data_IF_319987187812
#
_entry.id   IF_319987187812
#
_cell.length_a   1.000
_cell.length_b   1.000
_cell.length_c   1.000
_cell.angle_alpha   90.00
_cell.angle_beta   90.00
_cell.angle_gamma   90.00
#
_symmetry.space_group_name_H-M   'P 1'
#
loop_
_entity.id
_entity.type
_entity.pdbx_description
1 polymer ?
#
# COMPACT_ATOMS: atom_id res chain seq x y z
N UNK A 1 -13.52 18.55 -15.68
CA UNK A 1 -12.69 18.02 -14.56
C UNK A 1 -12.29 16.86 -14.43
N UNK A 2 -11.05 16.97 -14.62
CA UNK A 2 -10.17 15.21 -14.48
C UNK A 2 -10.60 14.71 -13.10
N UNK A 3 -11.55 14.90 -11.86
CA UNK A 3 -11.15 14.33 -10.99
C UNK A 3 -11.25 12.85 -10.43
N UNK A 4 -11.12 11.59 -11.64
CA UNK A 4 -10.94 10.25 -11.31
C UNK A 4 -9.17 10.05 -11.34
N UNK A 5 -8.17 10.63 -12.17
CA UNK A 5 -6.89 10.51 -12.45
C UNK A 5 -6.01 11.61 -11.39
N UNK A 6 -5.58 10.96 -10.50
CA UNK A 6 -4.71 11.46 -9.84
C UNK A 6 -3.26 10.62 -9.63
N UNK A 7 -2.55 10.81 -10.70
CA UNK A 7 -0.94 10.26 -10.82
C UNK A 7 -0.25 10.68 -9.68
N UNK A 8 -0.18 12.27 -9.45
CA UNK A 8 0.75 12.96 -8.94
C UNK A 8 0.42 12.42 -7.31
N UNK A 9 -0.59 12.11 -6.97
CA UNK A 9 -0.30 11.32 -5.13
C UNK A 9 0.32 10.13 -5.17
N UNK A 10 0.37 9.05 -6.12
CA UNK A 10 1.07 8.15 -6.30
C UNK A 10 2.80 8.01 -6.89
N UNK A 11 2.90 9.23 -7.48
CA UNK A 11 4.51 9.73 -7.91
C UNK A 11 4.80 10.12 -6.52
N UNK A 12 4.69 10.91 -5.56
CA UNK A 12 4.49 12.10 -4.57
C UNK A 12 4.93 10.71 -3.77
N UNK A 13 4.36 9.77 -3.32
CA UNK A 13 4.15 8.71 -2.13
C UNK A 13 5.21 7.58 -2.37
N UNK A 14 5.27 7.44 -3.81
CA UNK A 14 5.99 5.76 -4.46
C UNK A 14 7.00 6.07 -5.31
N UNK A 15 7.34 7.26 -6.04
CA UNK A 15 7.93 7.19 -7.25
C UNK A 15 7.45 6.04 -8.23
N UNK A 16 5.86 6.02 -8.15
CA UNK A 16 5.61 4.91 -8.78
C UNK A 16 5.84 4.71 -10.08
N UNK A 17 6.17 6.03 -11.44
CA UNK A 17 6.51 6.09 -12.42
C UNK A 17 7.65 5.40 -12.39
N UNK A 18 8.44 5.39 -11.59
CA UNK A 18 10.16 4.48 -11.65
C UNK A 18 9.94 3.15 -11.45
N UNK A 19 9.21 2.30 -10.97
CA UNK A 19 9.06 1.28 -10.95
C UNK A 19 9.25 0.38 -12.00
N UNK A 20 9.74 -0.69 -12.04
CA UNK A 20 9.80 -2.06 -13.33
C UNK A 20 8.38 -2.29 -13.25
N UNK A 21 7.70 -2.57 -11.96
CA UNK A 21 6.21 -2.75 -13.31
C UNK A 21 5.25 -1.75 -14.23
N UNK A 22 5.69 -0.48 -13.54
CA UNK A 22 5.14 0.49 -14.73
C UNK A 22 5.89 0.83 -15.74
N UNK A 23 7.26 0.22 -16.07
CA UNK A 23 8.27 0.08 -17.13
C UNK A 23 7.24 -1.16 -18.13
N UNK A 24 7.03 -1.90 -17.56
CA UNK A 24 6.89 -3.08 -18.20
C UNK A 24 5.57 -3.16 -18.89
N UNK A 25 4.22 -2.02 -18.13
CA UNK A 25 3.21 -1.74 -18.38
C UNK A 25 3.25 -0.83 -19.74
N UNK A 26 4.04 0.21 -19.21
CA UNK A 26 4.65 1.47 -20.72
C UNK A 26 4.90 0.10 -22.06
N UNK A 27 5.58 -0.80 -22.01
CA UNK A 27 6.06 -1.68 -23.08
C UNK A 27 5.61 -2.40 -23.49
N UNK A 28 4.66 -3.18 -22.78
CA UNK A 28 3.31 -3.66 -23.06
C UNK A 28 2.67 -3.36 -23.55
N UNK A 29 1.68 -1.70 -23.49
CA UNK A 29 1.25 -1.00 -24.12
C UNK A 29 1.33 -0.07 -25.55
N UNK A 30 2.89 0.32 -25.75
CA UNK A 30 3.63 0.54 -26.56
C UNK A 30 3.72 -1.00 -27.62
N UNK A 31 4.07 -1.98 -27.67
CA UNK A 31 3.81 -2.92 -28.39
C UNK A 31 2.43 -3.65 -28.85
N UNK A 32 1.69 -2.75 -27.95
CA UNK A 32 0.19 -3.02 -28.68
C UNK A 32 0.08 -1.38 -30.11
N UNK A 33 0.48 -1.06 -30.49
CA UNK A 33 0.82 0.46 -31.19
C UNK A 33 0.44 1.40 -30.10
N UNK A 34 0.50 1.80 -29.15
CA UNK A 34 0.12 3.00 -28.43
C UNK A 34 1.03 3.21 -27.95
N UNK A 35 1.58 5.10 -28.29
CA UNK A 35 2.71 5.41 -27.96
C UNK A 35 2.40 5.71 -26.40
N UNK A 36 3.15 5.69 -25.42
CA UNK A 36 2.66 6.28 -24.13
C UNK A 36 4.03 7.52 -23.87
N UNK A 37 3.60 8.59 -23.73
CA UNK A 37 4.26 10.09 -23.61
C UNK A 37 4.89 9.90 -22.03
N UNK A 38 6.42 10.18 -22.14
CA UNK A 38 7.07 9.95 -20.99
C UNK A 38 6.80 10.86 -19.85
N UNK A 39 5.72 10.65 -19.65
CA UNK A 39 5.46 11.89 -18.62
C UNK A 39 5.13 10.93 -17.20
N UNK A 40 5.31 11.14 -15.99
CA UNK A 40 4.90 10.26 -15.07
C UNK A 40 3.36 10.51 -14.51
N UNK A 41 2.49 11.03 -15.32
CA UNK A 41 1.42 11.03 -15.23
C UNK A 41 0.76 10.10 -16.27
N UNK A 42 1.03 9.67 -17.11
CA UNK A 42 0.93 9.00 -18.48
C UNK A 42 1.53 7.47 -17.84
N UNK A 43 2.34 7.68 -17.68
CA UNK A 43 3.01 6.38 -16.86
C UNK A 43 2.29 5.48 -15.90
N UNK A 44 2.04 6.46 -14.95
CA UNK A 44 1.26 5.88 -14.01
C UNK A 44 -0.22 5.72 -14.70
N UNK A 45 -0.92 6.28 -15.53
CA UNK A 45 -1.90 5.63 -16.00
C UNK A 45 -2.10 4.35 -16.67
N UNK A 46 -1.26 4.64 -17.81
CA UNK A 46 -0.70 2.93 -18.31
C UNK A 46 -0.75 2.05 -17.57
N UNK A 47 -0.26 2.32 -16.17
CA UNK A 47 0.10 1.12 -15.21
C UNK A 47 -1.56 0.80 -14.74
N UNK A 48 -2.10 1.75 -14.11
CA UNK A 48 -3.12 1.21 -13.46
C UNK A 48 -4.07 1.06 -14.53
N UNK A 49 -4.45 1.33 -15.78
CA UNK A 49 -5.17 0.53 -16.57
C UNK A 49 -4.85 -0.66 -16.64
N UNK A 50 -3.62 -1.19 -16.89
CA UNK A 50 -3.42 -2.21 -16.96
C UNK A 50 -3.63 -3.43 -15.77
N UNK A 51 -3.48 -2.78 -14.58
CA UNK A 51 -4.05 -3.57 -13.70
C UNK A 51 -5.60 -3.68 -13.38
N UNK A 52 -6.43 -2.78 -13.62
CA UNK A 52 -7.61 -2.80 -14.15
C UNK A 52 -7.59 -3.88 -15.22
N UNK A 53 -7.22 -3.92 -16.52
CA UNK A 53 -7.76 -4.82 -17.19
C UNK A 53 -7.07 -6.42 -16.62
N UNK A 54 -6.51 -6.28 -16.01
CA UNK A 54 -6.01 -7.73 -15.47
C UNK A 54 -6.96 -8.05 -14.19
N UNK A 55 -7.63 -7.25 -13.42
CA UNK A 55 -8.20 -7.32 -12.44
C UNK A 55 -10.07 -7.34 -12.83
N UNK A 56 -10.31 -6.87 -13.71
CA UNK A 56 -11.60 -6.66 -14.45
C UNK A 56 -11.51 -6.98 -16.35
N UNK A 57 -11.34 -8.12 -16.68
CA UNK A 57 -10.97 -8.21 -18.28
C UNK A 57 -12.33 -8.68 -18.84
N UNK A 58 -12.32 -7.95 -20.17
CA UNK A 58 -13.61 -7.74 -20.50
C UNK A 58 -14.08 -9.22 -20.99
N UNK A 59 -15.51 -9.62 -20.82
CA UNK A 59 -15.40 -10.81 -21.08
C UNK A 59 -14.91 -11.86 -22.55
N UNK A 60 -15.22 -12.96 -22.22
CA UNK A 60 -14.11 -13.65 -23.47
C UNK A 60 -15.45 -13.94 -24.20
N UNK A 61 -15.66 -13.54 -25.31
CA UNK A 61 -16.54 -14.52 -26.31
C UNK A 61 -16.18 -15.61 -27.16
N UNK A 62 -17.25 -16.68 -26.83
CA UNK A 62 -17.71 -17.95 -27.10
C UNK A 62 -16.63 -18.88 -26.01
N UNK A 63 -16.41 -18.05 -25.07
CA UNK A 63 -16.10 -18.84 -23.88
C UNK A 63 -16.95 -18.37 -22.53
N UNK A 64 -18.60 -18.72 -22.81
CA UNK A 64 -18.96 -18.29 -21.70
C UNK A 64 -18.90 -18.90 -19.81
N UNK A 65 -18.16 -20.37 -20.37
CA UNK A 65 -18.28 -21.17 -18.86
C UNK A 65 -17.30 -20.01 -17.43
N UNK A 66 -16.10 -19.55 -18.60
CA UNK A 66 -14.56 -19.43 -18.43
C UNK A 66 -14.84 -18.01 -17.38
N UNK A 67 -14.48 -18.28 -16.57
CA UNK A 67 -14.27 -16.45 -16.13
C UNK A 67 -13.12 -16.23 -15.60
N UNK A 68 -12.77 -15.09 -16.46
CA UNK A 68 -11.40 -14.72 -16.61
C UNK A 68 -10.98 -13.99 -15.09
N UNK A 69 -11.62 -13.47 -14.84
CA UNK A 69 -11.65 -12.50 -13.47
C UNK A 69 -11.40 -13.21 -12.29
N UNK A 70 -12.12 -14.13 -11.93
CA UNK A 70 -12.25 -15.16 -10.84
C UNK A 70 -11.03 -16.06 -11.32
N UNK A 71 -10.71 -16.54 -12.32
CA UNK A 71 -9.01 -16.90 -12.73
C UNK A 71 -8.02 -15.76 -11.66
N UNK A 72 -8.10 -14.70 -12.77
CA UNK A 72 -6.63 -13.85 -12.45
C UNK A 72 -6.99 -13.36 -11.05
N UNK A 73 -7.92 -13.02 -10.44
CA UNK A 73 -8.02 -12.42 -8.61
C UNK A 73 -7.58 -13.93 -7.66
N UNK A 74 -7.60 -15.38 -8.36
CA UNK A 74 -7.20 -16.60 -8.20
C UNK A 74 -5.71 -16.62 -7.99
N UNK A 75 -4.85 -16.29 -8.97
CA UNK A 75 -3.68 -16.16 -9.41
C UNK A 75 -2.74 -15.28 -8.47
N UNK A 76 -3.59 -13.84 -8.60
CA UNK A 76 -3.13 -12.82 -7.72
C UNK A 76 -3.27 -12.83 -6.29
N UNK A 77 -4.28 -13.79 -5.62
CA UNK A 77 -4.69 -14.22 -4.37
C UNK A 77 -3.30 -15.01 -4.20
N UNK A 78 -2.95 -16.15 -4.81
CA UNK A 78 -1.83 -16.73 -4.59
C UNK A 78 -0.54 -16.29 -4.03
N UNK A 79 -0.26 -15.21 -5.35
CA UNK A 79 1.03 -14.58 -5.21
C UNK A 79 0.97 -13.78 -3.93
N UNK A 80 0.35 -13.00 -3.44
CA UNK A 80 -0.25 -12.41 -2.43
C UNK A 80 0.13 -12.84 -1.33
N UNK A 81 -0.64 -14.42 -1.52
CA UNK A 81 -0.19 -15.51 -0.04
C UNK A 81 1.33 -15.75 0.10
N UNK A 82 1.92 -15.84 -0.71
CA UNK A 82 2.98 -16.44 -0.79
C UNK A 82 3.88 -15.10 -0.34
N UNK A 83 3.80 -13.76 -1.03
CA UNK A 83 4.32 -12.69 -0.49
C UNK A 83 4.34 -12.11 1.12
N UNK A 84 2.91 -12.33 1.75
CA UNK A 84 2.71 -11.56 2.76
C UNK A 84 2.32 -12.14 3.67
N UNK A 85 1.67 -13.78 3.57
CA UNK A 85 1.37 -14.61 4.56
C UNK A 85 2.56 -14.98 5.44
N UNK A 86 2.92 -15.29 6.96
CA UNK A 86 3.51 -15.24 7.75
C UNK A 86 4.34 -16.99 6.98
N UNK A 87 5.52 -17.38 7.10
CA UNK A 87 5.75 -18.34 6.72
C UNK A 87 5.67 -19.25 7.95
N UNK A 88 5.03 -21.19 7.30
CA UNK A 88 4.78 -21.83 8.65
C UNK A 88 5.62 -21.87 9.71
N UNK A 89 6.92 -21.60 9.31
CA UNK A 89 8.19 -21.61 10.33
C UNK A 89 8.46 -21.13 11.04
N UNK A 90 8.58 -19.75 10.77
CA UNK A 90 8.21 -18.91 11.18
C UNK A 90 7.43 -18.56 12.28
N UNK A 91 5.68 -18.76 11.82
CA UNK A 91 5.01 -18.55 12.38
C UNK A 91 4.84 -19.38 13.60
N UNK A 92 5.51 -20.92 13.57
CA UNK A 92 5.75 -22.15 14.05
C UNK A 92 6.42 -20.97 16.08
N UNK A 93 7.40 -20.72 15.27
CA UNK A 93 8.28 -20.03 15.99
C UNK A 93 7.91 -18.74 16.94
N UNK A 94 7.32 -18.05 16.66
CA UNK A 94 6.76 -16.43 16.75
C UNK A 94 5.83 -17.06 17.73
N UNK A 95 4.83 -18.19 17.57
CA UNK A 95 3.91 -18.72 18.59
C UNK A 95 4.36 -19.15 19.50
N UNK A 96 5.31 -20.15 19.42
CA UNK A 96 5.89 -20.67 20.35
C UNK A 96 6.43 -19.96 21.61
N UNK A 97 7.37 -18.71 21.21
CA UNK A 97 8.27 -17.69 21.70
C UNK A 97 6.68 -16.87 22.36
N UNK A 98 5.94 -16.50 21.83
CA UNK A 98 4.74 -15.71 22.55
C UNK A 98 4.01 -16.73 23.55
N UNK A 99 3.71 -17.79 23.41
CA UNK A 99 3.53 -19.21 24.62
C UNK A 99 4.61 -18.93 26.05
N UNK A 100 5.75 -18.88 25.39
CA UNK A 100 6.53 -18.82 26.57
C UNK A 100 6.56 -17.89 27.16
N UNK A 101 6.26 -16.67 26.78
CA UNK A 101 6.22 -15.33 27.20
C UNK A 101 4.64 -15.31 28.12
N UNK A 102 3.90 -15.41 27.45
CA UNK A 102 2.38 -15.90 28.89
C UNK A 102 2.61 -16.47 29.69
N UNK A 103 2.96 -17.83 29.62
CA UNK A 103 3.02 -18.87 30.64
C UNK A 103 4.35 -18.12 31.46
N UNK A 104 5.40 -17.40 31.48
CA UNK A 104 6.00 -16.61 32.13
C UNK A 104 5.27 -15.40 32.73
N UNK A 105 4.48 -14.67 32.07
CA UNK A 105 3.92 -13.69 33.14
C UNK A 105 2.89 -14.47 34.11
N UNK A 106 2.43 -15.44 33.70
CA UNK A 106 1.06 -16.00 34.26
C UNK A 106 1.38 -16.87 35.77
N UNK A 107 3.23 -16.59 35.59
CA UNK A 107 3.79 -17.11 37.05
C UNK A 107 4.24 -18.68 36.98
N UNK A 108 3.83 -19.10 35.91
CA UNK A 108 4.59 -20.70 35.85
C UNK A 108 6.00 -20.86 35.55
N UNK A 109 6.97 -19.88 35.14
CA UNK A 109 8.20 -20.29 35.46
C UNK A 109 8.68 -19.92 33.76
N UNK A 110 10.15 -20.09 33.58
CA UNK A 110 10.84 -20.14 32.31
C UNK A 110 10.62 -21.62 31.59
N UNK A 111 9.33 -22.14 31.21
CA UNK A 111 8.93 -23.25 30.45
C UNK A 111 10.16 -23.37 29.29
N UNK A 112 10.73 -24.39 29.70
CA UNK A 112 11.38 -24.92 27.99
C UNK A 112 10.74 -25.92 27.44
N UNK A 113 10.65 -25.38 25.64
CA UNK A 113 9.98 -26.42 24.84
C UNK A 113 10.95 -27.00 24.34
N UNK A 114 11.08 -28.70 24.39
CA UNK A 114 12.01 -28.78 23.77
C UNK A 114 12.29 -29.11 22.09
N UNK A 115 13.48 -28.81 21.59
CA UNK A 115 13.66 -28.62 20.29
C UNK A 115 12.99 -29.80 19.19
N UNK A 116 12.86 -30.69 19.56
CA UNK A 116 11.65 -31.87 18.98
C UNK A 116 10.50 -31.63 18.99
N UNK A 117 10.39 -30.80 20.05
CA UNK A 117 8.68 -30.80 20.00
C UNK A 117 8.25 -29.59 18.59
N UNK A 118 9.17 -28.71 18.99
CA UNK A 118 9.10 -27.30 17.92
C UNK A 118 9.23 -27.78 16.46
N UNK A 119 9.85 -28.84 16.60
CA UNK A 119 10.56 -29.87 15.20
C UNK A 119 8.87 -30.16 14.64
N UNK A 120 8.16 -31.16 15.16
CA UNK A 120 7.38 -32.08 14.95
C UNK A 120 6.03 -30.79 14.99
N UNK A 121 5.98 -29.98 15.28
CA UNK A 121 4.61 -28.68 15.61
C UNK A 121 5.10 -28.24 14.03
N UNK A 122 6.18 -27.59 13.67
CA UNK A 122 6.82 -26.65 12.12
C UNK A 122 6.57 -27.60 11.18
N UNK A 123 6.91 -29.23 11.26
CA UNK A 123 6.62 -29.86 10.08
C UNK A 123 5.10 -30.19 10.09
N UNK A 124 4.36 -30.53 11.18
CA UNK A 124 2.33 -30.89 11.15
C UNK A 124 2.43 -29.32 10.10
N UNK A 125 2.62 -28.23 10.93
CA UNK A 125 2.04 -27.08 10.39
C UNK A 125 2.28 -26.25 8.29
N UNK A 126 3.81 -26.75 8.29
CA UNK A 126 4.65 -26.92 6.93
C UNK A 126 3.50 -27.94 6.25
N UNK A 127 3.17 -29.22 6.68
CA UNK A 127 2.23 -30.09 5.68
C UNK A 127 1.20 -29.41 5.32
N UNK A 128 0.13 -29.05 6.63
CA UNK A 128 -0.85 -28.42 6.61
C UNK A 128 -0.67 -27.34 5.27
N UNK A 129 -0.24 -26.26 5.40
CA UNK A 129 0.22 -25.26 4.55
C UNK A 129 0.24 -25.48 3.19
N UNK A 130 1.14 -26.57 2.84
CA UNK A 130 1.61 -27.41 1.59
C UNK A 130 0.10 -27.83 1.12
N UNK A 131 -0.72 -28.00 1.56
CA UNK A 131 -1.87 -28.60 1.48
C UNK A 131 -2.04 -30.63 1.76
N UNK A 132 -1.49 -30.53 2.82
CA UNK A 132 -1.98 -31.62 3.31
C UNK A 132 -3.25 -31.97 4.13
N UNK A 133 -4.03 -32.73 4.16
CA UNK A 133 -5.08 -32.85 5.60
C UNK A 133 -4.69 -32.63 6.86
N UNK A 134 -5.58 -31.83 6.84
CA UNK A 134 -5.30 -31.39 9.34
C UNK A 134 -5.38 -32.51 9.80
N UNK A 135 -6.36 -33.38 9.53
CA UNK A 135 -6.65 -34.25 10.64
C UNK A 135 -5.78 -35.51 10.10
N UNK A 136 -5.31 -35.98 9.22
CA UNK A 136 -4.15 -37.05 8.84
C UNK A 136 -2.89 -36.09 9.35
N UNK A 137 -2.28 -34.95 8.98
CA UNK A 137 -1.15 -34.44 9.98
C UNK A 137 -0.94 -34.32 11.42
N UNK A 138 -2.37 -34.65 11.99
CA UNK A 138 -2.55 -33.97 13.47
C UNK A 138 -2.71 -35.18 14.37
N UNK A 139 -2.94 -36.51 13.59
CA UNK A 139 -3.67 -37.35 14.02
C UNK A 139 -2.31 -38.48 15.05
N UNK A 140 -1.11 -38.03 14.60
CA UNK A 140 0.00 -38.61 15.71
C UNK A 140 0.67 -37.98 16.54
N UNK A 141 -0.01 -36.61 16.87
CA UNK A 141 0.67 -35.39 17.88
C UNK A 141 -0.16 -35.77 19.37
N UNK A 142 0.33 -35.55 20.51
CA UNK A 142 0.14 -35.42 21.28
C UNK A 142 -1.31 -33.95 21.60
N UNK A 143 -2.21 -34.13 22.26
CA UNK A 143 -3.39 -33.56 22.20
C UNK A 143 -3.21 -31.96 22.09
N UNK A 144 -1.81 -31.64 23.51
CA UNK A 144 -1.16 -30.22 23.24
C UNK A 144 -0.86 -29.49 22.08
N UNK A 145 0.00 -30.58 21.45
CA UNK A 145 0.98 -30.09 20.16
C UNK A 145 0.12 -29.92 19.31
N UNK A 146 -0.81 -30.88 19.35
CA UNK A 146 -2.49 -30.73 17.99
C UNK A 146 -2.79 -29.62 18.51
N UNK A 147 -3.11 -29.03 19.41
CA UNK A 147 -4.35 -27.62 19.76
C UNK A 147 -3.15 -26.57 19.45
N UNK A 148 -1.87 -26.84 19.89
CA UNK A 148 -0.44 -25.64 19.07
C UNK A 148 -0.61 -25.63 17.82
N UNK A 149 -0.79 -26.67 16.64
CA UNK A 149 -0.33 -26.78 15.76
C UNK A 149 -2.01 -26.02 15.23
N UNK A 150 -2.87 -26.31 15.50
CA UNK A 150 -4.11 -25.89 14.44
C UNK A 150 -4.45 -24.44 15.07
N UNK A 151 -3.97 -23.89 15.87
CA UNK A 151 -4.04 -22.19 16.78
C UNK A 151 -3.25 -21.52 15.44
N UNK A 152 -1.52 -21.97 15.04
CA UNK A 152 -0.64 -21.51 14.26
C UNK A 152 -1.66 -21.62 12.44
N UNK A 153 -2.14 -22.80 12.09
CA UNK A 153 -2.70 -23.00 10.91
C UNK A 153 -4.20 -22.27 11.08
N UNK A 154 -4.75 -21.34 12.37
CA UNK A 154 -6.38 -20.86 11.99
C UNK A 154 -5.44 -19.85 12.13
N UNK A 155 -4.55 -19.37 12.81
CA UNK A 155 -3.94 -17.31 12.69
C UNK A 155 -3.79 -17.61 10.86
N UNK A 156 -2.73 -18.05 10.34
CA UNK A 156 -2.45 -17.98 8.87
C UNK A 156 -3.61 -17.88 8.04
N UNK A 157 -5.10 -19.00 8.59
CA UNK A 157 -5.86 -18.55 7.81
C UNK A 157 -6.74 -17.22 8.05
N UNK A 158 -6.55 -16.44 9.15
CA UNK A 158 -7.23 -15.43 9.69
C UNK A 158 -6.66 -14.50 8.49
N UNK A 159 -5.16 -14.58 8.01
CA UNK A 159 -4.55 -13.78 7.82
C UNK A 159 -4.91 -13.66 5.90
N UNK A 160 -4.74 -14.93 5.56
CA UNK A 160 -5.90 -15.20 3.90
C UNK A 160 -6.88 -14.64 3.87
N UNK A 161 -7.43 -14.71 4.32
CA UNK A 161 -9.60 -14.61 4.81
C UNK A 161 -9.30 -12.96 4.69
N UNK A 162 -8.79 -12.31 5.88
CA UNK A 162 -8.49 -10.99 5.66
C UNK A 162 -8.22 -10.11 4.80
N UNK A 163 -6.97 -10.82 4.33
CA UNK A 163 -6.50 -10.44 2.64
C UNK A 163 -7.52 -10.11 1.79
N UNK A 164 -7.82 -11.46 1.32
CA UNK A 164 -8.49 -11.59 0.37
C UNK A 164 -9.89 -10.97 0.31
N UNK A 165 -10.51 -10.94 1.43
CA UNK A 165 -11.70 -9.46 1.55
C UNK A 165 -11.25 -8.01 0.97
N UNK A 166 -9.92 -7.89 1.38
CA UNK A 166 -9.87 -6.68 0.63
C UNK A 166 -9.94 -6.82 -1.12
N UNK A 167 -9.01 -7.87 -1.17
CA UNK A 167 -8.91 -8.23 -3.11
C UNK A 167 -10.32 -8.23 -3.49
N UNK A 168 -11.35 -9.14 -2.75
CA UNK A 168 -12.28 -9.46 -3.57
C UNK A 168 -13.15 -8.05 -3.82
N UNK A 169 -13.65 -7.42 -2.37
CA UNK A 169 -13.75 -6.21 -2.44
C UNK A 169 -13.32 -4.90 -3.00
N UNK A 170 -12.02 -4.53 -3.43
CA UNK A 170 -11.65 -3.64 -4.08
C UNK A 170 -11.67 -3.95 -5.68
N UNK A 171 -12.12 -5.41 -6.16
CA UNK A 171 -11.84 -5.92 -7.88
C UNK A 171 -13.37 -5.92 -7.40
N UNK A 172 -14.50 -5.65 -7.27
CA UNK A 172 -16.06 -5.34 -7.36
C UNK A 172 -16.32 -4.01 -8.24
N UNK A 173 -17.37 -4.55 -9.07
CA UNK A 173 -18.12 -3.02 -9.64
C UNK A 173 -18.30 -1.61 -8.70
N UNK A 174 -19.05 -2.50 -7.36
CA UNK A 174 -19.21 -0.90 -6.36
C UNK A 174 -18.22 -0.61 -5.84
N UNK A 175 -17.00 -1.21 -5.42
CA UNK A 175 -15.95 -0.17 -5.35
C UNK A 175 -15.21 0.46 -6.61
N UNK A 176 -15.37 -0.01 -7.40
CA UNK A 176 -14.54 0.86 -8.79
C UNK A 176 -15.27 1.80 -9.27
N UNK A 177 -16.63 1.61 -8.79
CA UNK A 177 -17.81 2.92 -9.08
C UNK A 177 -17.45 4.10 -8.19
N UNK A 178 -17.04 3.50 -6.81
CA UNK A 178 -17.11 4.46 -5.26
C UNK A 178 -15.67 5.24 -5.56
N UNK A 179 -14.87 4.32 -5.83
CA UNK A 179 -13.34 4.72 -5.70
C UNK A 179 -12.61 4.94 -7.09
N UNK A 180 -11.88 6.15 -6.99
CA UNK A 180 -10.30 6.14 -8.34
C UNK A 180 -9.61 4.98 -8.40
N UNK A 181 -8.89 4.65 -9.32
CA UNK A 181 -8.20 3.77 -9.24
C UNK A 181 -6.80 3.97 -8.49
N UNK A 182 -6.34 5.02 -8.20
CA UNK A 182 -5.24 5.28 -7.75
C UNK A 182 -5.48 5.11 -6.13
N UNK A 183 -6.83 5.69 -5.58
CA UNK A 183 -7.68 4.94 -4.24
C UNK A 183 -7.38 3.65 -3.74
N UNK A 184 -7.84 2.99 -4.42
CA UNK A 184 -7.83 1.33 -4.48
C UNK A 184 -6.48 1.53 -4.51
N UNK A 185 -5.35 1.58 -5.32
CA UNK A 185 -3.81 0.87 -5.37
C UNK A 185 -3.74 1.67 -3.90
N UNK A 186 -3.93 2.44 -3.71
CA UNK A 186 -3.17 3.45 -2.69
C UNK A 186 -3.85 2.66 -1.05
N UNK A 187 -5.24 2.15 -0.95
CA UNK A 187 -5.48 1.45 0.15
C UNK A 187 -5.17 -0.06 0.51
N UNK A 188 -5.11 -0.61 -1.22
CA UNK A 188 -4.23 -1.79 -0.69
C UNK A 188 -2.95 -1.88 -0.30
N UNK A 189 -2.15 -0.93 -1.07
CA UNK A 189 -0.44 -0.83 -0.97
C UNK A 189 -0.38 -0.87 0.93
N UNK A 190 -1.73 -0.04 1.45
CA UNK A 190 -1.17 0.84 2.49
C UNK A 190 -2.23 -0.78 3.71
N UNK A 191 -2.73 -1.71 3.51
CA UNK A 191 -3.33 -2.63 3.98
C UNK A 191 -2.32 -3.34 3.76
N UNK A 192 -1.16 -3.56 3.03
CA UNK A 192 -0.14 -4.67 3.13
C UNK A 192 1.08 -4.59 3.98
N UNK A 193 1.06 -3.13 4.54
CA UNK A 193 1.92 -2.79 5.45
C UNK A 193 1.24 -2.90 6.70
N UNK A 194 0.12 -3.10 6.98
CA UNK A 194 -0.50 -3.03 8.29
C UNK A 194 -0.81 -3.95 8.94
N UNK A 195 -1.13 -4.26 10.65
CA UNK A 195 -1.20 -5.27 11.06
C UNK A 195 -3.19 -4.76 11.76
N UNK A 196 -3.43 -5.78 12.32
CA UNK A 196 -5.21 -5.17 13.00
C UNK A 196 -4.55 -4.28 14.16
N UNK A 197 -6.27 -3.31 14.35
CA UNK A 197 -5.88 -2.51 14.83
C UNK A 197 -5.39 -2.63 16.26
N UNK A 198 -4.51 -1.97 16.69
CA UNK A 198 -4.15 -2.23 17.87
C UNK A 198 -4.95 -1.20 19.43
N UNK A 199 -5.93 -1.33 19.56
CA UNK A 199 -7.30 -0.97 20.41
C UNK A 199 -6.45 -0.06 21.89
N UNK A 200 -5.44 -0.30 22.10
CA UNK A 200 -4.54 0.32 23.79
C UNK A 200 -3.45 1.30 22.82
N UNK A 201 -2.69 1.27 21.81
CA UNK A 201 -2.35 2.02 21.34
C UNK A 201 -3.14 3.02 20.08
N UNK A 202 -4.32 2.75 20.02
CA UNK A 202 -4.89 3.73 19.09
C UNK A 202 -4.34 3.59 17.45
N UNK A 203 -3.83 3.00 16.93
CA UNK A 203 -3.05 2.90 15.59
C UNK A 203 -3.30 1.46 15.10
N UNK A 204 -3.10 0.82 13.67
CA UNK A 204 -2.46 -0.05 13.08
C UNK A 204 -0.76 -0.21 13.24
N UNK A 205 -0.67 -0.95 14.19
CA UNK A 205 1.24 -1.30 14.06
C UNK A 205 1.20 -1.62 12.86
N UNK A 206 2.86 -1.57 12.51
CA UNK A 206 3.46 -1.99 10.68
C UNK A 206 3.73 -3.44 10.91
N UNK A 207 3.39 -4.19 9.77
CA UNK A 207 3.57 -5.43 9.40
C UNK A 207 4.88 -5.65 8.86
N UNK A 208 5.49 -6.93 9.71
CA UNK A 208 7.10 -7.55 9.05
C UNK A 208 6.44 -8.93 8.56
N UNK A 209 7.96 -9.38 8.60
CA UNK A 209 7.22 -11.39 7.99
C UNK A 209 7.31 -12.33 9.23
N UNK A 210 7.27 -11.04 10.59
CA UNK A 210 6.62 -12.34 11.69
C UNK A 210 5.49 -12.56 12.52
N UNK A 211 4.58 -11.16 11.81
CA UNK A 211 3.53 -10.98 12.16
C UNK A 211 2.83 -11.57 12.02
N UNK A 212 1.67 -12.22 12.58
CA UNK A 212 0.88 -13.56 12.57
C UNK A 212 -0.82 -12.95 12.40
N UNK A 213 -0.79 -11.36 12.95
CA UNK A 213 -1.73 -10.54 13.31
C UNK A 213 -2.72 -10.82 11.83
N UNK A 214 -4.08 -11.00 11.68
CA UNK A 214 -4.84 -10.84 10.47
C UNK A 214 -4.49 -9.13 9.88
N UNK A 215 -4.53 -9.03 8.63
CA UNK A 215 -4.69 -7.34 7.88
C UNK A 215 -5.92 -6.63 8.86
N UNK A 216 -5.83 -5.35 8.57
CA UNK A 216 -7.02 -4.41 8.60
C UNK A 216 -8.38 -5.08 8.66
N UNK A 217 -9.43 -4.71 9.17
CA UNK A 217 -10.51 -4.86 9.13
C UNK A 217 -10.73 -4.29 8.29
N UNK A 218 -11.77 -4.86 7.22
CA UNK A 218 -12.25 -3.88 5.94
C UNK A 218 -13.93 -3.35 6.28
N UNK A 219 -14.15 -2.07 6.73
CA UNK A 219 -15.23 -1.09 6.56
C UNK A 219 -15.60 0.06 5.50
N UNK A 220 -16.00 -0.86 4.85
CA UNK A 220 -16.47 0.38 3.62
C UNK A 220 -17.22 1.60 3.98
N UNK A 221 -17.88 2.00 4.72
CA UNK A 221 -17.91 3.16 5.60
C UNK A 221 -16.92 3.77 5.91
N UNK A 222 -16.24 3.35 6.28
CA UNK A 222 -14.51 3.65 7.10
C UNK A 222 -14.02 3.67 5.87
N UNK A 223 -13.52 3.53 4.77
CA UNK A 223 -12.88 3.19 3.63
C UNK A 223 -13.74 4.48 2.61
N UNK A 224 -14.33 4.78 2.87
CA UNK A 224 -15.21 6.00 2.16
C UNK A 224 -14.51 7.58 3.07
N UNK A 225 -14.81 7.32 4.14
CA UNK A 225 -14.44 8.72 4.93
C UNK A 225 -12.85 8.86 4.73
N UNK A 226 -11.92 7.55 4.61
CA UNK A 226 -10.69 7.71 4.50
C UNK A 226 -10.38 8.38 3.16
N UNK A 227 -10.74 7.88 2.09
CA UNK A 227 -10.88 8.63 0.64
C UNK A 227 -11.03 9.92 0.84
N UNK A 228 -12.52 10.70 1.28
CA UNK A 228 -12.50 11.91 1.73
C UNK A 228 -11.22 12.64 2.21
N UNK A 229 -11.13 12.19 3.37
CA UNK A 229 -9.89 12.83 4.11
C UNK A 229 -8.72 13.04 3.64
N UNK A 230 -8.40 12.12 2.84
CA UNK A 230 -7.16 11.89 1.65
C UNK A 230 -7.31 13.04 0.75
N UNK A 231 -8.19 13.12 0.17
CA UNK A 231 -8.56 13.95 -1.03
C UNK A 231 -8.77 14.83 -0.42
N UNK A 232 -9.30 15.84 0.84
CA UNK A 232 -8.99 17.05 1.53
C UNK A 232 -7.79 17.59 2.01
N UNK A 233 -6.85 16.53 2.61
CA UNK A 233 -5.89 16.96 2.78
C UNK A 233 -4.84 17.03 1.78
N UNK A 234 -4.98 16.10 0.71
CA UNK A 234 -4.60 16.91 -0.70
C UNK A 234 -5.07 18.07 -1.04
N UNK A 235 -6.37 18.46 -1.11
CA UNK A 235 -6.75 19.65 -2.09
C UNK A 235 -6.29 20.89 -1.16
N UNK A 236 -6.28 20.53 0.43
CA UNK A 236 -5.43 21.70 0.96
C UNK A 236 -4.39 21.88 0.91
N UNK A 237 -3.47 21.03 0.78
CA UNK A 237 -1.85 20.89 0.33
C UNK A 237 -1.89 21.87 -0.56
N UNK A 238 -2.65 21.24 -1.98
CA UNK A 238 -2.62 21.80 -3.09
C UNK A 238 -2.53 23.13 -3.40
N UNK A 239 -3.79 23.87 -2.60
CA UNK A 239 -3.99 25.37 -2.12
C UNK A 239 -3.14 26.36 -1.45
N UNK A 240 -2.42 25.42 -0.16
CA UNK A 240 -1.15 26.40 0.26
C UNK A 240 -0.53 26.26 -0.55
N UNK A 241 0.15 25.26 -1.18
CA UNK A 241 1.22 25.53 -2.01
C UNK A 241 1.23 26.72 -3.73
N UNK A 242 -0.07 26.35 -3.96
CA UNK A 242 -0.39 27.59 -5.20
C UNK A 242 -0.34 29.13 -4.28
N UNK A 243 -1.05 29.10 -3.52
CA UNK A 243 -0.89 30.76 -2.37
C UNK A 243 0.48 31.03 -2.28
N UNK A 244 1.12 29.94 -1.37
CA UNK A 244 2.79 29.83 -1.51
C UNK A 244 4.20 30.84 -2.86
N UNK A 245 2.87 30.22 -4.05
CA UNK A 245 3.95 30.70 -5.02
C UNK A 245 3.00 32.21 -5.71
N UNK A 246 1.94 32.19 -5.30
CA UNK A 246 1.74 33.82 -5.57
C UNK A 246 2.06 34.65 -5.04
N UNK A 247 2.01 34.58 -3.84
CA UNK A 247 3.11 34.96 -2.85
C UNK A 247 4.06 35.53 -3.19
N UNK A 248 5.28 34.39 -3.46
CA UNK A 248 6.71 34.62 -4.31
C UNK A 248 6.76 35.24 -5.47
N UNK A 249 5.79 35.11 -6.15
CA UNK A 249 5.85 35.78 -7.47
C UNK A 249 5.40 37.16 -6.93
N UNK A 250 5.02 37.88 -6.51
CA UNK A 250 4.12 38.85 -5.93
C UNK A 250 5.76 39.57 -5.21
N UNK A 251 5.95 38.98 -4.28
CA UNK A 251 6.62 39.33 -3.49
C UNK A 251 8.86 39.65 -4.97
N UNK A 252 8.42 38.78 -6.21
CA UNK A 252 9.65 38.89 -6.87
C UNK A 252 8.97 40.33 -7.90
N UNK A 253 8.05 40.35 -8.06
CA UNK A 253 7.66 41.28 -8.91
C UNK A 253 7.81 42.68 -8.05
N UNK A 254 7.43 43.15 -6.92
CA UNK A 254 7.54 44.08 -5.86
C UNK A 254 9.25 44.56 -5.74
N UNK A 255 10.01 43.19 -5.13
CA UNK A 255 11.56 43.27 -5.60
C UNK A 255 11.90 44.04 -6.87
N UNK A 256 11.76 43.43 -8.24
CA UNK A 256 12.26 44.11 -9.50
C UNK A 256 11.56 45.22 -9.69
N UNK A 257 10.42 46.06 -9.18
CA UNK A 257 9.35 47.07 -9.53
C UNK A 257 10.68 48.36 -8.24
N UNK A 258 10.99 47.69 -6.96
CA UNK A 258 11.85 48.89 -6.67
C UNK A 258 13.04 48.97 -6.93
N UNK A 259 13.86 47.57 -7.35
CA UNK A 259 15.08 47.72 -8.00
C UNK A 259 15.12 48.99 -8.98
N UNK A 260 14.22 48.98 -10.09
CA UNK A 260 14.22 49.68 -11.38
C UNK A 260 14.02 51.33 -10.58
N UNK A 261 12.94 51.23 -9.52
CA UNK A 261 12.55 52.49 -8.90
C UNK A 261 13.81 53.16 -8.64
N UNK A 262 14.40 52.24 -7.80
CA UNK A 262 15.98 53.02 -7.51
C UNK A 262 16.94 53.06 -8.29
N UNK A 263 17.20 52.51 -9.30
CA UNK A 263 18.25 52.77 -10.53
C UNK A 263 17.37 54.18 -11.24
N UNK A 264 15.85 54.41 -11.81
CA UNK A 264 15.44 55.91 -12.20
C UNK A 264 16.10 56.71 -11.59
N UNK A 265 15.87 56.65 -9.94
CA UNK A 265 15.94 57.81 -9.37
C UNK A 265 17.39 57.82 -9.33
N UNK A 266 18.31 56.96 -8.92
CA UNK A 266 19.95 57.22 -9.37
C UNK A 266 20.28 57.90 -10.32
N UNK A 267 19.72 57.76 -11.55
CA UNK A 267 19.88 57.94 -12.95
C UNK A 267 19.26 60.05 -12.90
N UNK A 268 18.15 59.82 -12.38
CA UNK A 268 17.82 61.48 -12.41
C UNK A 268 18.29 62.21 -11.58
N UNK A 269 19.17 61.54 -10.07
CA UNK A 269 20.08 62.46 -9.38
C UNK A 269 21.33 62.90 -10.32
N UNK A 270 21.75 61.68 -10.84
CA UNK A 270 23.04 61.92 -11.87
C UNK A 270 22.91 63.29 -12.88
N UNK A 271 21.20 63.43 -13.78
CA UNK A 271 21.01 64.20 -14.58
C UNK A 271 20.82 65.31 -13.92
N UNK A 272 20.62 65.88 -12.81
CA UNK A 272 20.46 66.68 -12.11
C UNK A 272 21.83 67.42 -11.39
N UNK A 273 22.89 66.29 -10.77
CA UNK A 273 24.20 67.06 -10.64
C UNK A 273 25.23 65.90 -11.03
N UNK A 274 25.69 66.12 -12.32
CA UNK A 274 26.68 65.16 -12.89
C UNK A 274 27.92 65.16 -12.21
N UNK A 275 28.60 65.93 -10.84
CA UNK A 275 29.84 66.46 -10.09
C UNK A 275 29.55 65.35 -8.90
N UNK A 276 28.41 65.28 -8.00
CA UNK A 276 27.84 64.50 -6.75
C UNK A 276 28.54 62.90 -6.47
N UNK A 277 29.97 63.11 -6.11
CA UNK A 277 30.40 62.29 -5.45
C UNK A 277 29.49 61.09 -4.91
N UNK A 278 29.47 59.71 -5.58
CA UNK A 278 28.90 58.76 -5.22
C UNK A 278 29.69 57.91 -3.65
N UNK A 279 29.01 58.39 -2.53
CA UNK A 279 29.69 57.73 -1.42
C UNK A 279 29.36 55.97 -1.35
N UNK A 280 30.46 55.18 -1.09
CA UNK A 280 30.09 54.08 -1.18
C UNK A 280 29.89 53.36 0.30
#
# INVERSE_FOLDING_TARGET
>A
MENGRNPEFLRQKYQLEKTTEVEHAVAARERKGSRVRNTPAERIHAYLERLDTILNPPKLEGHASFDRKERNLSMMKRFMHDALIVKPDVATDEYLTHQQKQARALGHGDTEIPEYVREQIARAVVAIAEGSDIESELEGLENEKKQMAEEIVAKMDDQKRSLDKWVDYLATDDARAAYPDWFRYWAMRSVTGLSSFDKDEKRFPSRDTETMNPFPELDQAVLGKVRDAVEHDRVYKERVATAQEEVRRAEKKHNRERQLAVASRVDEAKRRNPDAPVDR
#
